data_IF_393123343929
#
_entry.id   IF_393123343929
#
_cell.length_a   1.000
_cell.length_b   1.000
_cell.length_c   1.000
_cell.angle_alpha   90.00
_cell.angle_beta   90.00
_cell.angle_gamma   90.00
#
_symmetry.space_group_name_H-M   'P 1'
#
loop_
_entity.id
_entity.type
_entity.pdbx_description
1 polymer ?
#
# COMPACT_ATOMS: atom_id res chain seq x y z
N UNK A 1 27.43 6.98 30.13
CA UNK A 1 27.38 7.08 28.50
C UNK A 1 26.13 6.53 28.06
N UNK A 2 25.17 7.14 27.51
CA UNK A 2 24.35 6.30 27.15
C UNK A 2 24.88 5.56 25.88
N UNK A 3 24.61 3.74 26.35
CA UNK A 3 25.24 2.85 25.48
C UNK A 3 24.04 2.79 24.27
N UNK A 4 24.50 2.71 22.89
CA UNK A 4 23.69 2.47 21.90
C UNK A 4 23.27 1.32 22.04
N UNK A 5 21.84 0.92 21.97
CA UNK A 5 21.40 -0.61 22.24
C UNK A 5 21.80 -1.71 21.59
N UNK A 6 22.73 -2.67 22.25
CA UNK A 6 23.36 -3.75 22.22
C UNK A 6 22.35 -4.36 21.09
N UNK A 7 22.49 -4.22 19.58
CA UNK A 7 21.75 -5.55 18.66
C UNK A 7 22.53 -7.08 18.66
N UNK A 8 21.92 -7.98 18.96
CA UNK A 8 22.38 -9.72 18.41
C UNK A 8 22.98 -9.62 16.98
N UNK A 9 23.60 -9.85 16.23
CA UNK A 9 24.46 -9.78 14.81
C UNK A 9 23.13 -10.40 14.36
N UNK A 10 22.57 -11.27 14.40
CA UNK A 10 21.37 -12.69 14.19
C UNK A 10 20.47 -11.37 14.04
N UNK A 11 20.02 -10.73 15.05
CA UNK A 11 18.66 -9.21 15.48
C UNK A 11 18.65 -8.50 14.32
N UNK A 12 20.23 -7.79 13.90
CA UNK A 12 20.54 -6.68 13.43
C UNK A 12 20.47 -7.76 11.82
N UNK A 13 20.51 -8.72 11.15
CA UNK A 13 20.78 -9.18 10.18
C UNK A 13 18.81 -9.68 9.54
N UNK A 14 18.41 -9.64 10.93
CA UNK A 14 17.13 -10.30 10.67
C UNK A 14 16.36 -9.23 10.60
N UNK A 15 16.32 -8.12 11.25
CA UNK A 15 15.75 -6.73 11.18
C UNK A 15 16.13 -6.19 9.35
N UNK A 16 17.50 -6.05 9.38
CA UNK A 16 17.79 -5.50 7.70
C UNK A 16 17.04 -6.11 6.78
N UNK A 17 16.91 -7.85 6.95
CA UNK A 17 16.67 -8.50 5.70
C UNK A 17 14.64 -8.07 5.76
N UNK A 18 14.50 -8.25 6.95
CA UNK A 18 12.54 -7.21 6.83
C UNK A 18 12.78 -6.41 6.47
N UNK A 19 13.12 -5.21 6.83
CA UNK A 19 13.13 -3.87 6.10
C UNK A 19 13.25 -3.53 5.19
N UNK A 20 14.96 -4.48 4.17
CA UNK A 20 14.91 -4.60 2.64
C UNK A 20 13.51 -5.30 2.10
N UNK A 21 13.36 -6.46 2.88
CA UNK A 21 11.73 -6.62 2.07
C UNK A 21 10.63 -6.43 2.29
N UNK A 22 10.58 -5.63 3.07
CA UNK A 22 9.13 -4.44 3.38
C UNK A 22 9.32 -3.77 2.15
N UNK A 23 10.50 -2.77 2.34
CA UNK A 23 10.98 -1.92 0.32
C UNK A 23 10.73 -2.54 -0.48
N UNK A 24 10.78 -3.71 -0.81
CA UNK A 24 10.86 -4.98 -1.96
C UNK A 24 9.17 -4.71 -2.58
N UNK A 25 8.73 -5.31 -1.21
CA UNK A 25 7.07 -5.17 -1.74
C UNK A 25 6.48 -3.89 -2.20
N UNK A 26 6.55 -2.83 -1.69
CA UNK A 26 6.50 -1.49 -1.59
C UNK A 26 6.65 -0.84 -2.99
N UNK A 27 7.63 -1.08 -3.31
CA UNK A 27 7.85 -1.59 -4.89
C UNK A 27 7.29 -2.04 -5.90
N UNK A 28 7.19 -3.13 -5.46
CA UNK A 28 6.85 -4.15 -6.59
C UNK A 28 4.86 -3.86 -6.61
N UNK A 29 4.52 -3.52 -5.57
CA UNK A 29 3.07 -3.24 -5.73
C UNK A 29 2.60 -1.96 -6.19
N UNK A 30 3.43 -1.25 -6.20
CA UNK A 30 3.24 0.13 -6.81
C UNK A 30 3.62 -0.43 -8.61
N UNK A 31 5.08 -1.54 -8.79
CA UNK A 31 5.18 -1.50 -9.79
C UNK A 31 3.95 -2.02 -10.87
N UNK A 32 3.55 -3.57 -9.91
CA UNK A 32 2.09 -3.82 -10.95
C UNK A 32 1.13 -3.19 -11.29
N UNK A 33 0.58 -2.09 -10.60
CA UNK A 33 0.03 -1.03 -11.30
C UNK A 33 0.32 0.30 -12.08
N UNK A 34 2.15 0.11 -12.14
CA UNK A 34 2.16 1.21 -12.98
C UNK A 34 2.70 0.23 -14.76
N UNK A 35 2.63 -1.02 -14.45
CA UNK A 35 2.76 -2.14 -15.50
C UNK A 35 1.71 -1.98 -16.21
N UNK A 36 0.09 -2.41 -14.73
CA UNK A 36 -1.22 -2.68 -15.16
C UNK A 36 -1.49 -1.72 -16.28
N UNK A 37 -1.35 -0.10 -15.73
CA UNK A 37 -2.01 0.52 -16.76
C UNK A 37 -0.94 0.98 -18.27
N UNK A 38 -0.13 0.90 -17.74
CA UNK A 38 0.90 1.07 -19.03
C UNK A 38 0.70 0.19 -20.39
N UNK A 39 0.29 -1.17 -19.65
CA UNK A 39 -0.34 -2.28 -20.56
C UNK A 39 -1.89 -2.32 -20.87
N UNK A 40 -1.80 -1.72 -20.46
CA UNK A 40 -4.42 -1.70 -20.45
C UNK A 40 -4.19 -2.69 -19.87
N UNK A 41 -3.92 -3.37 -18.99
CA UNK A 41 -3.78 -4.65 -18.29
C UNK A 41 -4.09 -6.06 -19.17
N UNK A 42 -2.92 -5.89 -19.98
CA UNK A 42 -2.29 -6.77 -20.94
C UNK A 42 -0.79 -7.50 -20.10
N UNK A 43 -0.83 -7.71 -19.17
CA UNK A 43 0.58 -8.06 -18.53
C UNK A 43 0.18 -8.52 -18.04
N UNK A 44 1.24 -9.74 -17.06
CA UNK A 44 1.09 -10.76 -16.16
C UNK A 44 1.75 -9.55 -15.02
N UNK A 45 0.63 -10.01 -14.03
CA UNK A 45 0.97 -10.32 -12.45
C UNK A 45 0.79 -11.44 -11.87
N UNK A 46 1.86 -11.98 -11.09
CA UNK A 46 2.05 -13.10 -10.98
C UNK A 46 2.11 -14.62 -11.51
N UNK A 47 2.34 -13.84 -12.78
CA UNK A 47 2.58 -15.44 -13.66
C UNK A 47 0.97 -15.63 -14.82
N UNK A 48 -0.08 -14.71 -14.21
CA UNK A 48 -1.54 -14.45 -14.89
C UNK A 48 -1.73 -13.18 -15.18
N UNK A 49 -2.45 -13.13 -16.68
CA UNK A 49 -3.61 -11.67 -16.94
C UNK A 49 -4.26 -11.61 -16.04
N UNK A 50 -4.17 -10.42 -15.18
CA UNK A 50 -4.95 -9.54 -13.97
C UNK A 50 -6.52 -9.39 -14.40
N UNK A 51 -7.05 -10.00 -13.61
CA UNK A 51 -8.69 -9.82 -13.49
C UNK A 51 -8.78 -7.69 -13.72
N UNK A 52 -9.46 -7.30 -14.33
CA UNK A 52 -10.10 -5.88 -14.46
C UNK A 52 -11.59 -5.31 -14.15
N UNK A 53 -11.67 -4.45 -13.44
CA UNK A 53 -13.20 -3.93 -13.94
C UNK A 53 -12.48 -2.48 -14.99
N UNK A 54 -13.50 -2.53 -15.99
CA UNK A 54 -13.93 -1.62 -16.96
C UNK A 54 -14.93 -0.42 -16.29
N UNK A 55 -14.20 0.67 -15.24
CA UNK A 55 -15.04 1.42 -14.76
C UNK A 55 -15.46 2.73 -15.84
N UNK A 56 -16.27 3.15 -16.50
CA UNK A 56 -16.39 4.56 -17.24
C UNK A 56 -17.26 5.43 -16.27
N UNK A 57 -16.75 6.73 -16.26
CA UNK A 57 -16.79 7.77 -15.47
C UNK A 57 -16.90 9.22 -16.48
N UNK A 58 -18.00 10.23 -16.21
CA UNK A 58 -17.51 11.54 -16.58
C UNK A 58 -16.66 12.34 -15.87
N UNK A 59 -15.37 13.29 -16.83
CA UNK A 59 -14.89 13.92 -16.55
C UNK A 59 -15.55 15.27 -15.82
N UNK A 60 -15.09 16.04 -15.16
CA UNK A 60 -15.34 17.54 -14.89
C UNK A 60 -16.06 18.16 -15.81
N UNK A 61 -15.62 17.83 -17.14
CA UNK A 61 -15.78 18.54 -18.93
C UNK A 61 -16.94 18.06 -18.87
N UNK A 62 -17.64 16.99 -18.92
CA UNK A 62 -18.65 16.14 -19.29
C UNK A 62 -18.30 15.17 -20.45
N UNK A 63 -17.05 14.90 -20.47
CA UNK A 63 -16.48 14.00 -21.23
C UNK A 63 -16.68 12.52 -20.60
N UNK A 64 -17.14 11.40 -21.54
CA UNK A 64 -16.76 9.73 -20.75
C UNK A 64 -15.65 9.56 -21.29
N UNK A 65 -15.17 9.15 -20.22
CA UNK A 65 -13.70 8.31 -20.20
C UNK A 65 -13.65 6.83 -19.34
N UNK A 66 -13.36 5.88 -20.09
CA UNK A 66 -12.95 4.61 -19.41
C UNK A 66 -11.49 4.94 -18.45
N UNK A 67 -11.41 4.06 -17.30
CA UNK A 67 -10.23 3.34 -16.57
C UNK A 67 -10.44 2.19 -15.88
N UNK A 68 -9.18 1.27 -15.71
CA UNK A 68 -8.74 0.10 -15.75
C UNK A 68 -8.93 0.25 -14.04
N UNK A 69 -9.49 -0.85 -13.83
CA UNK A 69 -9.04 -1.20 -11.90
C UNK A 69 -8.94 -2.30 -11.72
N UNK A 70 -7.58 -2.89 -10.98
CA UNK A 70 -6.47 -3.76 -10.81
C UNK A 70 -7.08 -4.25 -9.54
N UNK A 71 -8.03 -5.68 -9.44
CA UNK A 71 -8.26 -6.64 -8.59
C UNK A 71 -7.66 -7.78 -8.59
N UNK A 72 -5.97 -7.77 -8.99
CA UNK A 72 -5.24 -9.04 -9.00
C UNK A 72 -4.09 -8.55 -8.35
N UNK A 73 -3.01 -9.74 -7.78
CA UNK A 73 -2.00 -9.07 -7.04
C UNK A 73 -1.77 -8.31 -5.46
N UNK A 74 -1.14 -7.67 -5.33
CA UNK A 74 -0.68 -7.01 -4.20
C UNK A 74 -2.18 -5.80 -4.04
N UNK A 75 -2.81 -5.49 -4.73
CA UNK A 75 -4.37 -5.00 -5.17
C UNK A 75 -5.75 -5.29 -4.71
N UNK A 76 -4.98 -6.92 -4.83
CA UNK A 76 -6.33 -8.07 -4.63
C UNK A 76 -6.31 -8.18 -2.52
N UNK A 77 -5.43 -8.15 -2.06
CA UNK A 77 -5.49 -7.98 -0.93
C UNK A 77 -5.57 -7.08 0.04
N UNK A 78 -5.26 -5.52 -0.33
CA UNK A 78 -5.90 -4.63 0.27
C UNK A 78 -5.56 -3.34 -0.87
N UNK A 79 -7.05 -2.53 -1.03
CA UNK A 79 -7.35 -1.04 -1.51
C UNK A 79 -5.98 -0.35 -1.75
N UNK A 80 -4.82 -0.53 -1.02
CA UNK A 80 -3.86 0.23 -0.53
C UNK A 80 -2.87 -0.34 0.29
N UNK A 81 -2.57 -1.22 -0.99
CA UNK A 81 -1.18 -2.22 0.12
C UNK A 81 0.40 -1.94 0.29
N UNK A 82 0.12 -1.68 -0.58
CA UNK A 82 1.77 -0.09 -0.51
C UNK A 82 1.84 0.04 0.76
N UNK A 83 0.91 0.94 1.49
CA UNK A 83 1.06 1.28 2.29
C UNK A 83 1.69 0.40 4.01
N UNK A 84 1.14 -0.83 3.74
CA UNK A 84 1.54 -1.95 4.95
C UNK A 84 2.71 -2.01 4.81
N UNK A 85 3.25 -2.34 3.62
CA UNK A 85 4.94 -2.29 3.96
C UNK A 85 5.47 -1.11 4.32
N UNK A 86 5.38 -0.21 3.48
CA UNK A 86 5.83 1.08 3.89
C UNK A 86 5.61 1.31 5.48
N UNK A 87 4.77 0.96 6.13
CA UNK A 87 4.87 1.77 7.95
C UNK A 87 5.83 0.49 8.25
N UNK A 88 5.69 -0.94 8.03
CA UNK A 88 6.64 -1.69 8.08
C UNK A 88 8.34 -1.57 7.93
N UNK A 89 8.33 -1.33 6.99
CA UNK A 89 9.68 -0.22 6.40
C UNK A 89 9.92 0.55 7.56
N UNK A 90 9.33 1.64 7.82
CA UNK A 90 9.17 2.55 8.93
C UNK A 90 9.53 2.28 10.27
N UNK A 91 8.99 0.91 10.28
CA UNK A 91 8.78 0.00 11.78
C UNK A 91 10.52 -0.49 12.01
N UNK A 92 11.03 -0.98 10.72
CA UNK A 92 12.22 -1.92 10.95
C UNK A 92 13.29 -0.40 10.80
N UNK A 93 13.31 0.47 10.39
CA UNK A 93 14.69 1.42 10.47
C UNK A 93 14.53 2.35 12.27
N UNK A 94 13.48 1.99 12.91
CA UNK A 94 13.15 2.59 14.03
C UNK A 94 13.75 1.81 15.43
N UNK A 95 13.04 0.59 14.97
CA UNK A 95 14.04 -0.40 15.92
C UNK A 95 15.02 -0.67 16.56
N UNK A 96 16.29 -0.32 15.38
CA UNK A 96 17.18 -0.09 16.15
C UNK A 96 17.67 1.03 17.14
N UNK A 97 16.39 1.51 17.52
CA UNK A 97 16.45 3.15 19.00
C UNK A 97 15.68 2.62 19.74
N UNK A 98 15.39 1.24 19.89
CA UNK A 98 14.18 0.94 20.68
C UNK A 98 13.77 1.14 21.88
N UNK A 99 15.23 1.42 22.75
CA UNK A 99 15.45 1.95 24.37
C UNK A 99 15.91 3.43 24.22
N UNK A 100 15.93 4.27 23.32
CA UNK A 100 16.46 5.68 23.30
C UNK A 100 14.88 6.83 23.58
N UNK A 101 13.61 6.18 23.52
CA UNK A 101 12.08 6.72 24.44
C UNK A 101 11.52 6.81 22.83
N UNK A 102 10.34 6.97 23.35
CA UNK A 102 9.02 6.88 21.83
C UNK A 102 9.32 8.25 21.16
N UNK A 103 9.23 9.09 21.27
CA UNK A 103 9.36 10.80 20.25
C UNK A 103 10.34 10.89 19.47
N UNK A 104 11.21 9.59 19.43
CA UNK A 104 12.74 10.02 18.61
C UNK A 104 11.85 9.29 17.56
N UNK A 105 12.58 7.97 17.34
CA UNK A 105 12.15 6.60 16.29
C UNK A 105 10.81 6.48 16.00
N UNK A 106 9.79 6.20 16.55
CA UNK A 106 8.53 5.74 16.46
C UNK A 106 7.96 7.16 16.50
N UNK A 107 8.06 8.28 16.52
CA UNK A 107 7.32 8.71 16.45
C UNK A 107 6.49 9.36 14.73
N UNK A 108 7.90 8.85 14.18
CA UNK A 108 7.72 8.66 12.43
C UNK A 108 6.74 7.76 12.40
N UNK A 109 6.93 6.83 12.64
CA UNK A 109 5.58 5.69 12.54
C UNK A 109 4.47 5.66 12.84
N UNK A 110 4.03 6.20 13.91
CA UNK A 110 3.03 6.80 14.27
C UNK A 110 2.35 8.00 13.47
N UNK A 111 3.06 9.20 12.76
CA UNK A 111 2.57 10.11 12.03
C UNK A 111 2.45 9.41 10.24
N UNK A 112 3.22 8.78 10.10
CA UNK A 112 3.41 8.06 8.43
C UNK A 112 1.64 7.30 8.79
N UNK A 113 1.85 6.19 9.64
CA UNK A 113 0.18 5.31 9.86
C UNK A 113 -1.04 6.55 9.81
N UNK A 114 -1.09 7.57 10.69
CA UNK A 114 -2.50 8.05 10.22
C UNK A 114 -2.22 8.75 9.29
N UNK A 115 -1.26 10.12 8.39
CA UNK A 115 -0.97 10.21 7.68
C UNK A 115 -1.52 9.31 6.46
N UNK A 116 -1.48 8.10 6.06
CA UNK A 116 -1.70 7.20 5.13
C UNK A 116 -2.72 6.56 5.13
N UNK A 117 -3.86 6.58 6.76
CA UNK A 117 -5.38 5.97 6.87
C UNK A 117 -6.33 7.31 6.66
N UNK A 118 -5.49 8.64 6.97
CA UNK A 118 -6.37 9.73 6.71
C UNK A 118 -6.35 9.93 4.61
N UNK A 119 -4.94 9.45 3.94
CA UNK A 119 -4.73 9.27 2.90
C UNK A 119 -5.36 8.06 1.83
N UNK A 120 -5.41 6.96 2.83
CA UNK A 120 -6.69 5.95 2.05
C UNK A 120 -7.87 6.22 2.73
N UNK A 121 -8.37 6.91 3.03
CA UNK A 121 -10.28 7.07 3.31
C UNK A 121 -10.02 8.33 2.64
N UNK A 122 -9.76 9.25 2.03
CA UNK A 122 -9.77 10.64 1.19
C UNK A 122 -9.93 10.14 -0.71
N UNK A 123 -8.73 9.10 -0.70
CA UNK A 123 -8.61 8.38 -1.53
C UNK A 123 -10.06 7.49 -1.85
N UNK A 124 -10.77 6.81 -1.21
CA UNK A 124 -11.39 5.81 -1.14
C UNK A 124 -13.15 6.92 -1.51
N UNK A 125 -12.93 8.08 -0.80
CA UNK A 125 -14.36 9.13 -1.35
C UNK A 125 -13.94 9.31 -2.43
N UNK A 126 -12.90 10.11 -2.89
CA UNK A 126 -12.90 10.52 -4.38
C UNK A 126 -12.93 9.58 -5.52
N UNK A 127 -12.76 8.22 -4.97
CA UNK A 127 -12.78 6.83 -5.84
C UNK A 127 -14.56 6.30 -6.05
N UNK A 128 -14.84 6.72 -5.07
CA UNK A 128 -16.47 6.16 -4.95
C UNK A 128 -16.95 7.15 -5.67
N UNK A 129 -16.47 8.76 -5.12
CA UNK A 129 -17.53 9.69 -5.88
C UNK A 129 -17.25 9.87 -7.92
N UNK A 130 -16.10 9.36 -8.21
CA UNK A 130 -15.84 9.53 -9.71
C UNK A 130 -16.10 7.92 -10.07
N UNK A 131 -15.77 6.58 -9.80
CA UNK A 131 -16.18 5.84 -10.29
C UNK A 131 -17.77 5.19 -9.80
N UNK A 132 -18.50 5.32 -9.19
CA UNK A 132 -19.82 4.99 -8.27
C UNK A 132 -20.10 3.62 -8.44
N UNK A 133 -20.76 3.26 -9.38
CA UNK A 133 -20.81 1.86 -9.26
C UNK A 133 -20.03 0.45 -9.45
N UNK A 134 -18.59 1.27 -9.81
CA UNK A 134 -17.77 0.44 -10.51
C UNK A 134 -16.74 -0.04 -9.20
N UNK A 135 -16.58 1.23 -8.31
CA UNK A 135 -16.14 1.33 -7.12
C UNK A 135 -16.90 0.77 -5.96
N UNK A 136 -18.00 0.42 -6.52
CA UNK A 136 -18.99 -0.42 -5.11
C UNK A 136 -18.31 -1.80 -5.56
N UNK A 137 -18.31 -2.20 -6.84
CA UNK A 137 -17.95 -3.80 -7.48
C UNK A 137 -16.87 -3.63 -6.96
N UNK A 138 -15.77 -2.75 -7.18
CA UNK A 138 -14.51 -2.88 -6.57
C UNK A 138 -14.03 -3.23 -5.80
N UNK A 139 -14.81 -2.69 -4.05
CA UNK A 139 -15.19 -2.69 -2.71
C UNK A 139 -15.67 -4.11 -2.06
N UNK A 140 -16.22 -4.67 -3.13
CA UNK A 140 -16.75 -5.90 -3.05
C UNK A 140 -15.89 -6.76 -3.24
N UNK A 141 -15.02 -7.01 -3.96
CA UNK A 141 -13.65 -7.56 -4.40
C UNK A 141 -12.55 -7.91 -3.64
N UNK A 142 -12.01 -6.50 -3.24
CA UNK A 142 -11.47 -5.90 -2.64
C UNK A 142 -11.72 -5.11 -1.23
N UNK A 143 -12.45 -6.25 -0.03
CA UNK A 143 -13.04 -5.28 1.13
C UNK A 143 -12.04 -4.43 1.88
N UNK A 144 -11.14 -4.82 1.85
CA UNK A 144 -9.79 -4.15 2.90
C UNK A 144 -9.03 -2.95 2.36
N UNK A 145 -9.25 -2.11 3.49
CA UNK A 145 -8.66 -0.56 2.76
C UNK A 145 -6.71 -0.74 2.88
N UNK A 146 -6.61 -1.35 4.01
CA UNK A 146 -4.98 -1.10 4.07
C UNK A 146 -4.68 -2.76 5.00
N UNK A 147 -5.19 -2.78 6.10
CA UNK A 147 -4.88 -4.00 6.84
C UNK A 147 -5.97 -5.07 6.16
N UNK A 148 -5.36 -6.24 5.73
CA UNK A 148 -6.37 -7.44 5.99
C UNK A 148 -7.18 -7.53 7.21
N UNK A 149 -8.33 -8.67 6.97
CA UNK A 149 -8.82 -8.38 8.27
C UNK A 149 -9.50 -7.07 9.38
N UNK A 150 -9.34 -6.35 8.68
CA UNK A 150 -9.74 -4.79 8.90
C UNK A 150 -10.64 -3.89 7.98
N UNK A 151 -11.52 -3.76 8.43
CA UNK A 151 -12.71 -3.15 7.32
C UNK A 151 -12.25 -1.62 7.52
#
# INVERSE_FOLDING_TARGET
VEHCPEWSPTGAVALFLCGATMVFINYDSDNQRYVFRQTKGQCKIWGKIPNKIIAQYTTSGGLQRESLLLVDGWWKISRHFHYMPEILASLCWSLPAWNTGFVGPYFYVVYLTILLVDRAYRDDDRCSKKYGIYWKQYCDQVPYKIVPGIV
#
